data_IF_332063934009
#
_entry.id   IF_332063934009
#
_cell.length_a   1.000
_cell.length_b   1.000
_cell.length_c   1.000
_cell.angle_alpha   90.00
_cell.angle_beta   90.00
_cell.angle_gamma   90.00
#
_symmetry.space_group_name_H-M   'P 1'
#
loop_
_entity.id
_entity.type
_entity.pdbx_description
1 polymer ?
#
# COMPACT_ATOMS: atom_id res chain seq x y z
N UNK A 1 10.52 1.52 -23.76
CA UNK A 1 10.09 0.13 -23.11
C UNK A 1 10.56 0.01 -22.49
N UNK A 2 9.60 -0.40 -21.60
CA UNK A 2 10.49 -1.61 -20.19
C UNK A 2 10.93 -2.74 -20.56
N UNK A 3 12.05 -3.24 -19.62
CA UNK A 3 12.51 -4.19 -19.86
C UNK A 3 11.68 -5.68 -20.63
N UNK A 4 10.55 -5.21 -19.20
CA UNK A 4 9.64 -6.52 -19.21
C UNK A 4 8.79 -6.64 -20.51
N UNK A 5 8.17 -5.27 -21.32
CA UNK A 5 7.83 -5.03 -22.70
C UNK A 5 8.46 -5.83 -24.08
N UNK A 6 9.92 -5.55 -23.70
CA UNK A 6 10.92 -6.12 -24.30
C UNK A 6 10.81 -7.34 -24.48
N UNK A 7 11.14 -8.23 -23.25
CA UNK A 7 11.15 -9.97 -23.05
C UNK A 7 9.53 -10.40 -23.53
N UNK A 8 8.59 -9.62 -23.75
CA UNK A 8 7.29 -10.56 -24.37
C UNK A 8 7.67 -10.94 -25.72
N UNK A 9 8.59 -10.37 -26.54
CA UNK A 9 8.47 -11.19 -27.41
C UNK A 9 9.52 -12.38 -27.75
N UNK A 10 9.13 -13.19 -28.98
CA UNK A 10 10.11 -14.47 -28.89
C UNK A 10 11.43 -14.78 -29.12
N UNK A 11 11.91 -13.68 -29.84
CA UNK A 11 13.44 -13.92 -30.10
C UNK A 11 14.17 -12.55 -28.87
N UNK A 12 13.59 -12.23 -28.04
CA UNK A 12 14.74 -11.62 -26.51
C UNK A 12 15.43 -12.99 -25.47
N UNK A 13 16.43 -12.75 -25.57
CA UNK A 13 17.10 -13.80 -24.97
C UNK A 13 16.46 -14.29 -22.96
N UNK A 14 15.50 -13.54 -22.73
CA UNK A 14 15.02 -13.57 -21.87
C UNK A 14 13.72 -14.13 -21.56
N UNK A 15 13.50 -14.66 -22.80
CA UNK A 15 11.64 -14.82 -23.31
C UNK A 15 11.20 -15.78 -22.36
N UNK A 16 11.76 -16.79 -22.56
CA UNK A 16 11.77 -18.42 -21.57
C UNK A 16 11.53 -18.32 -20.04
N UNK A 17 12.57 -17.32 -19.62
CA UNK A 17 12.19 -16.85 -18.64
C UNK A 17 11.35 -16.35 -18.10
N UNK A 18 10.54 -14.89 -18.89
CA UNK A 18 9.32 -14.43 -18.93
C UNK A 18 8.21 -15.34 -19.20
N UNK A 19 7.75 -16.48 -19.90
CA UNK A 19 7.25 -17.07 -20.21
C UNK A 19 6.73 -17.98 -18.61
N UNK A 20 7.76 -18.59 -18.07
CA UNK A 20 7.98 -19.31 -16.92
C UNK A 20 7.57 -18.44 -15.60
N UNK A 21 8.22 -17.16 -15.84
CA UNK A 21 7.66 -16.10 -14.59
C UNK A 21 5.60 -16.10 -15.30
N UNK A 22 5.27 -15.84 -16.09
CA UNK A 22 3.81 -15.47 -16.74
C UNK A 22 2.90 -16.87 -16.56
N UNK A 23 3.53 -17.85 -16.24
CA UNK A 23 2.56 -19.36 -16.19
C UNK A 23 2.66 -19.38 -14.97
N UNK A 24 4.17 -19.03 -13.81
CA UNK A 24 3.70 -19.35 -12.59
C UNK A 24 2.98 -17.91 -11.85
N UNK A 25 2.65 -16.93 -12.60
CA UNK A 25 1.70 -16.41 -11.86
C UNK A 25 0.12 -16.40 -12.49
N UNK A 26 -0.13 -17.24 -13.62
CA UNK A 26 -1.02 -17.63 -14.26
C UNK A 26 -1.61 -18.83 -12.97
N UNK A 27 -1.26 -19.79 -12.82
CA UNK A 27 -1.59 -20.69 -12.50
C UNK A 27 -1.25 -20.86 -10.56
N UNK A 28 -0.67 -20.25 -10.39
CA UNK A 28 -0.35 -19.61 -8.63
C UNK A 28 -0.99 -18.79 -8.08
N UNK A 29 -0.67 -17.51 -8.71
CA UNK A 29 -1.47 -16.22 -7.84
C UNK A 29 -2.45 -15.55 -8.65
N UNK A 30 -2.54 -15.43 -9.92
CA UNK A 30 -4.04 -15.14 -10.53
C UNK A 30 -5.63 -15.65 -10.20
N UNK A 31 -4.91 -17.38 -9.78
CA UNK A 31 -6.42 -17.78 -9.22
C UNK A 31 -6.77 -17.39 -7.42
N UNK A 32 -5.95 -16.61 -6.78
CA UNK A 32 -5.87 -16.79 -5.83
C UNK A 32 -5.93 -14.89 -5.61
N UNK A 33 -5.68 -14.39 -6.68
CA UNK A 33 -6.13 -12.85 -6.71
C UNK A 33 -7.53 -12.28 -7.42
N UNK A 34 -8.26 -11.33 -6.86
CA UNK A 34 -9.27 -10.71 -6.96
C UNK A 34 -8.98 -9.02 -6.63
N UNK A 35 -9.03 -8.73 -8.07
CA UNK A 35 -8.46 -7.05 -8.33
C UNK A 35 -9.85 -6.29 -8.66
N UNK A 36 -10.75 -5.52 -7.89
CA UNK A 36 -11.53 -4.43 -8.28
C UNK A 36 -10.98 -3.11 -9.05
N UNK A 37 -11.60 -2.61 -9.56
CA UNK A 37 -11.76 -1.18 -9.89
C UNK A 37 -12.66 0.02 -8.24
N UNK A 38 -12.62 1.01 -8.75
CA UNK A 38 -13.04 1.64 -7.76
C UNK A 38 -14.48 1.16 -6.92
N UNK A 39 -14.65 1.17 -5.55
CA UNK A 39 -15.48 0.81 -4.97
C UNK A 39 -15.80 1.75 -3.96
N UNK A 40 -16.87 1.59 -2.96
CA UNK A 40 -17.37 2.23 -1.36
C UNK A 40 -17.04 1.05 -1.33
N UNK A 41 -16.82 1.00 0.58
CA UNK A 41 -16.74 0.10 1.35
C UNK A 41 -18.27 -0.91 1.66
N UNK A 42 -18.89 -0.15 1.34
CA UNK A 42 -20.50 -1.21 1.13
C UNK A 42 -19.98 -2.62 -0.05
N UNK A 43 -19.40 -1.77 -1.01
CA UNK A 43 -19.25 -2.97 -2.10
C UNK A 43 -18.08 -3.51 -1.40
N UNK A 44 -17.05 -3.60 -1.35
CA UNK A 44 -15.97 -3.86 -0.61
C UNK A 44 -16.19 -5.12 0.39
N UNK A 45 -17.38 -4.90 1.84
CA UNK A 45 -17.95 -5.71 2.22
C UNK A 45 -18.60 -6.70 1.82
N UNK A 46 -19.27 -6.55 0.47
CA UNK A 46 -19.88 -7.63 -0.12
C UNK A 46 -19.22 -8.55 -0.64
N UNK A 47 -18.11 -7.94 -1.81
CA UNK A 47 -16.90 -8.96 -2.13
C UNK A 47 -16.38 -9.57 -1.15
N UNK A 48 -15.96 -8.95 0.05
CA UNK A 48 -15.23 -9.59 0.84
C UNK A 48 -16.26 -11.31 1.53
N UNK A 49 -17.35 -10.78 1.82
CA UNK A 49 -18.69 -11.79 1.86
C UNK A 49 -18.45 -13.15 1.14
N UNK A 50 -18.93 -12.74 -0.40
CA UNK A 50 -19.16 -13.83 -1.67
C UNK A 50 -17.40 -14.27 -1.37
N UNK A 51 -16.22 -14.04 -1.51
CA UNK A 51 -15.32 -14.69 -1.57
C UNK A 51 -14.88 -15.63 0.02
N UNK A 52 -15.24 -14.90 0.77
CA UNK A 52 -15.20 -15.93 2.09
C UNK A 52 -16.01 -17.03 2.18
N UNK A 53 -17.13 -17.05 2.08
CA UNK A 53 -18.58 -18.07 1.53
C UNK A 53 -18.21 -18.82 0.46
N UNK A 54 -17.65 -18.50 -0.62
CA UNK A 54 -16.96 -19.36 -1.72
C UNK A 54 -15.89 -20.51 -1.94
N UNK A 55 -14.71 -19.30 -1.38
CA UNK A 55 -13.67 -20.28 -0.82
C UNK A 55 -13.48 -20.91 0.38
N UNK A 56 -14.50 -20.48 1.40
CA UNK A 56 -14.35 -21.24 3.10
C UNK A 56 -13.07 -20.34 3.54
N UNK A 57 -12.50 -19.31 2.87
CA UNK A 57 -11.33 -18.97 3.96
C UNK A 57 -11.56 -17.20 3.58
N UNK A 58 -10.54 -16.51 4.55
CA UNK A 58 -11.32 -15.24 4.60
C UNK A 58 -10.02 -14.71 3.76
N UNK A 59 -10.00 -13.67 2.62
CA UNK A 59 -9.26 -12.83 2.13
C UNK A 59 -8.43 -11.75 2.81
N UNK A 60 -7.15 -11.44 2.69
CA UNK A 60 -6.38 -10.24 2.80
C UNK A 60 -6.88 -9.44 1.27
N UNK A 61 -7.41 -7.98 2.30
CA UNK A 61 -7.76 -6.80 1.42
C UNK A 61 -6.40 -5.76 1.48
N UNK A 62 -6.31 -5.46 0.20
CA UNK A 62 -5.21 -4.38 0.15
C UNK A 62 -5.66 -3.28 -0.82
N UNK A 63 -5.66 -2.20 0.01
CA UNK A 63 -6.54 -0.49 -0.76
C UNK A 63 -5.12 0.08 -1.23
N UNK A 64 -5.62 0.45 -2.32
CA UNK A 64 -4.00 0.86 -3.33
C UNK A 64 -4.73 2.55 -3.51
N UNK A 65 -5.01 3.35 -3.23
CA UNK A 65 -4.67 3.59 -2.13
C UNK A 65 -6.03 5.18 -1.01
N UNK A 66 -5.88 4.64 -0.37
CA UNK A 66 -7.01 4.84 1.04
C UNK A 66 -8.04 6.22 0.22
N UNK A 67 -7.21 7.36 -0.22
CA UNK A 67 -8.01 8.78 -0.67
C UNK A 67 -8.83 7.76 -2.18
N UNK A 68 -8.47 7.32 -2.50
CA UNK A 68 -9.09 6.53 -3.79
C UNK A 68 -10.61 6.13 -3.26
N UNK A 69 -10.31 5.18 -2.27
CA UNK A 69 -11.35 4.61 -1.76
C UNK A 69 -12.17 5.45 -1.25
N UNK A 70 -11.98 6.64 -0.57
CA UNK A 70 -12.31 7.76 0.29
C UNK A 70 -13.31 8.45 -0.87
N UNK A 71 -12.31 8.70 -2.09
CA UNK A 71 -13.31 9.51 -3.05
C UNK A 71 -14.58 8.53 -3.55
N UNK A 72 -14.70 7.30 -3.53
CA UNK A 72 -15.65 6.24 -4.21
C UNK A 72 -17.08 6.76 -2.92
N UNK A 73 -17.00 7.02 -1.47
CA UNK A 73 -17.57 7.60 -0.99
C UNK A 73 -18.34 9.08 -1.33
N UNK A 74 -18.08 9.30 -1.53
CA UNK A 74 -18.27 10.93 -2.25
C UNK A 74 -19.58 10.97 -3.50
N UNK A 75 -19.21 10.26 -4.38
CA UNK A 75 -19.74 10.53 -5.67
C UNK A 75 -20.66 11.03 -5.70
N UNK A 76 -22.00 10.86 -4.74
CA UNK A 76 -23.14 11.39 -4.94
C UNK A 76 -23.61 12.69 -4.28
N UNK A 77 -22.22 12.91 -3.15
CA UNK A 77 -21.77 14.20 -2.33
C UNK A 77 -21.18 15.02 -2.59
N UNK A 78 -21.13 16.11 -3.39
CA UNK A 78 -19.98 17.12 -4.45
C UNK A 78 -19.13 18.04 -2.87
N UNK A 79 -19.72 17.68 -1.73
CA UNK A 79 -19.34 18.71 -0.58
C UNK A 79 -18.72 17.95 0.65
N UNK A 80 -18.26 16.93 0.46
CA UNK A 80 -17.77 16.11 1.91
C UNK A 80 -16.36 16.66 2.08
N UNK A 81 -15.91 17.16 3.30
CA UNK A 81 -14.78 17.11 3.36
C UNK A 81 -13.77 15.78 3.35
N UNK A 82 -12.68 16.19 2.35
CA UNK A 82 -12.08 14.63 2.80
C UNK A 82 -11.28 14.01 3.79
N UNK A 83 -11.26 15.03 5.15
CA UNK A 83 -11.09 14.34 6.22
C UNK A 83 -12.19 13.33 6.84
N UNK A 84 -13.65 13.50 6.55
CA UNK A 84 -14.72 13.10 6.59
C UNK A 84 -15.01 11.88 5.83
N UNK A 85 -14.33 11.80 4.65
CA UNK A 85 -14.66 10.77 3.69
C UNK A 85 -13.42 10.08 4.24
N UNK A 86 -12.51 10.02 4.19
CA UNK A 86 -11.38 9.41 4.99
C UNK A 86 -11.64 8.80 6.35
N UNK A 87 -12.15 9.43 6.99
CA UNK A 87 -12.99 8.73 8.37
C UNK A 87 -13.65 7.58 8.15
N UNK A 88 -14.85 7.91 7.69
CA UNK A 88 -16.13 6.97 7.03
C UNK A 88 -15.64 6.06 6.06
N UNK A 89 -14.05 5.90 5.00
CA UNK A 89 -13.61 5.06 4.98
C UNK A 89 -12.72 4.24 5.97
N UNK A 90 -12.30 4.53 6.75
CA UNK A 90 -11.67 3.90 7.55
C UNK A 90 -12.06 2.88 8.86
N UNK A 91 -13.60 3.57 9.21
CA UNK A 91 -14.88 2.83 9.96
C UNK A 91 -15.10 2.02 9.37
N UNK A 92 -15.76 2.43 7.94
CA UNK A 92 -15.92 0.88 7.24
C UNK A 92 -14.99 -0.10 6.89
N UNK A 93 -13.48 -0.05 6.95
CA UNK A 93 -12.57 -1.08 6.81
C UNK A 93 -12.92 -1.52 8.11
N UNK A 94 -12.22 -0.64 9.20
CA UNK A 94 -12.46 -1.62 10.61
C UNK A 94 -13.54 -2.39 10.70
N UNK A 95 -14.83 -2.54 10.15
CA UNK A 95 -15.77 -2.55 9.97
C UNK A 95 -15.88 -4.12 9.85
N UNK A 96 -15.56 -4.01 7.80
CA UNK A 96 -15.47 -5.23 7.34
C UNK A 96 -14.21 -6.23 8.12
N UNK A 97 -13.22 -5.60 9.06
CA UNK A 97 -11.95 -6.57 9.61
C UNK A 97 -12.66 -7.30 10.72
N UNK A 98 -13.74 -6.39 11.14
CA UNK A 98 -14.50 -7.13 12.81
C UNK A 98 -15.17 -8.30 12.38
N UNK A 99 -15.96 -7.93 10.90
CA UNK A 99 -17.49 -8.72 10.90
C UNK A 99 -16.34 -10.31 10.31
N UNK A 100 -15.93 -9.96 9.32
CA UNK A 100 -15.24 -11.09 8.33
C UNK A 100 -13.62 -11.81 9.07
N UNK A 101 -13.09 -11.06 10.17
CA UNK A 101 -11.58 -11.43 9.96
C UNK A 101 -10.50 -11.19 9.38
N UNK A 102 -10.79 -10.32 8.40
CA UNK A 102 -10.33 -9.92 7.32
C UNK A 102 -9.39 -9.49 7.70
N UNK A 103 -7.82 -9.00 7.39
CA UNK A 103 -6.71 -8.49 7.16
C UNK A 103 -6.87 -7.32 6.29
N UNK A 104 -6.29 -6.04 6.52
CA UNK A 104 -7.02 -4.80 6.10
C UNK A 104 -5.49 -4.25 5.84
N UNK A 105 -4.86 -3.90 4.52
CA UNK A 105 -3.35 -3.50 4.50
C UNK A 105 -3.92 -2.34 3.28
N UNK A 106 -3.99 -1.19 3.78
CA UNK A 106 -4.59 0.06 3.35
C UNK A 106 -3.04 1.16 2.80
N UNK A 107 -2.57 1.61 1.62
CA UNK A 107 -1.51 2.62 1.47
C UNK A 107 -2.54 3.87 1.95
N UNK A 108 -1.59 4.67 1.87
CA UNK A 108 -1.91 6.19 1.93
C UNK A 108 -0.83 7.18 1.71
N UNK A 109 -1.59 8.20 1.10
CA UNK A 109 -0.56 9.26 0.88
C UNK A 109 -0.28 10.27 1.78
N UNK A 110 0.81 10.81 1.72
CA UNK A 110 0.87 12.24 3.07
C UNK A 110 1.08 13.17 2.55
N UNK A 111 0.23 14.41 3.56
CA UNK A 111 0.60 15.31 2.99
C UNK A 111 1.48 16.29 2.49
N UNK A 112 1.36 17.31 1.49
CA UNK A 112 2.54 17.91 1.46
C UNK A 112 3.26 18.53 2.34
N UNK A 113 2.35 19.06 3.43
CA UNK A 113 2.78 20.31 4.67
C UNK A 113 3.70 19.26 5.36
N UNK A 114 3.89 17.89 5.43
CA UNK A 114 5.03 17.04 6.27
C UNK A 114 6.55 17.31 5.32
N UNK A 115 5.92 17.61 3.55
CA UNK A 115 7.91 17.88 3.33
C UNK A 115 8.31 19.58 3.85
N UNK A 116 7.48 20.26 3.88
CA UNK A 116 8.08 21.76 4.08
C UNK A 116 8.21 22.25 5.74
N UNK A 117 8.49 20.79 6.76
CA UNK A 117 8.54 21.31 7.70
C UNK A 117 10.03 21.29 8.38
N UNK A 118 10.65 21.17 7.20
CA UNK A 118 12.50 20.87 7.24
C UNK A 118 13.12 19.79 7.48
N UNK A 119 14.10 19.64 6.69
CA UNK A 119 14.88 18.23 6.43
C UNK A 119 15.06 17.02 7.54
N UNK A 120 14.55 18.02 8.86
CA UNK A 120 14.81 16.89 10.15
C UNK A 120 13.35 16.91 10.88
N UNK A 121 11.96 16.68 10.36
CA UNK A 121 10.94 16.27 10.94
C UNK A 121 11.01 14.63 10.96
N UNK A 122 11.38 14.10 12.04
CA UNK A 122 10.87 12.98 12.33
C UNK A 122 9.10 12.41 12.08
N UNK A 123 9.28 11.54 10.90
CA UNK A 123 7.58 10.93 10.87
C UNK A 123 6.63 10.52 12.16
N UNK A 124 5.40 11.58 11.51
CA UNK A 124 4.71 11.19 12.89
C UNK A 124 3.15 11.26 12.05
N UNK A 125 2.36 10.77 13.48
CA UNK A 125 0.87 10.27 12.62
C UNK A 125 0.01 11.61 12.11
N UNK A 126 0.55 12.99 12.33
CA UNK A 126 -0.02 13.64 11.69
C UNK A 126 -0.21 13.92 10.27
N UNK A 127 1.25 13.83 9.56
CA UNK A 127 1.45 13.58 8.03
C UNK A 127 -0.12 12.92 7.46
N UNK A 128 -0.65 11.48 7.96
CA UNK A 128 -1.51 11.40 7.14
C UNK A 128 -3.32 12.06 7.18
N UNK A 129 -2.55 13.77 7.07
CA UNK A 129 -3.98 14.67 6.83
C UNK A 129 -4.44 14.65 7.89
N UNK A 130 -4.12 15.01 9.05
CA UNK A 130 -4.65 15.18 10.70
C UNK A 130 -5.85 14.38 10.50
N UNK A 131 -6.20 13.78 10.53
CA UNK A 131 -7.30 12.46 10.26
C UNK A 131 -6.58 11.68 11.52
N UNK A 132 -7.49 12.24 12.33
CA UNK A 132 -7.55 11.55 13.55
C UNK A 132 -8.25 9.89 13.56
N UNK A 133 -9.16 9.60 12.73
CA UNK A 133 -9.10 8.15 12.02
C UNK A 133 -8.26 7.07 11.94
N UNK A 134 -7.09 7.91 11.16
CA UNK A 134 -6.36 6.92 10.83
C UNK A 134 -5.03 6.55 12.19
N UNK A 135 -5.01 7.15 13.11
CA UNK A 135 -4.57 7.00 14.04
C UNK A 135 -4.96 6.62 14.58
N UNK A 136 -6.76 6.11 15.06
CA UNK A 136 -7.34 5.21 16.13
C UNK A 136 -7.88 4.00 15.38
N UNK A 137 -8.06 4.30 14.01
CA UNK A 137 -8.85 3.36 13.05
C UNK A 137 -7.85 2.09 13.19
N UNK A 138 -7.02 2.07 12.90
CA UNK A 138 -5.62 1.07 12.24
C UNK A 138 -4.89 0.28 13.70
N UNK A 139 -4.64 -0.66 13.63
CA UNK A 139 -4.00 -1.25 14.70
C UNK A 139 -2.22 -0.88 14.55
N UNK A 140 -1.98 -0.76 13.45
CA UNK A 140 -0.45 -0.50 13.29
C UNK A 140 -0.30 0.60 11.72
N UNK A 141 0.48 1.47 11.97
CA UNK A 141 0.80 2.55 10.91
C UNK A 141 2.09 2.47 10.64
N UNK A 142 2.60 2.12 9.58
CA UNK A 142 4.28 2.15 9.09
C UNK A 142 3.92 3.49 8.29
N UNK A 143 5.58 4.08 8.22
CA UNK A 143 5.96 4.93 7.24
C UNK A 143 7.06 4.83 7.24
N UNK A 144 7.20 4.54 5.06
CA UNK A 144 8.22 4.63 4.38
C UNK A 144 8.93 5.88 4.36
N UNK A 145 10.19 5.68 4.96
CA UNK A 145 11.01 6.93 4.67
C UNK A 145 12.67 7.04 3.80
N UNK A 146 13.00 7.75 3.45
CA UNK A 146 14.19 7.47 2.67
C UNK A 146 15.62 7.26 4.23
N UNK A 147 16.38 6.25 3.69
CA UNK A 147 17.11 6.20 4.77
C UNK A 147 18.64 7.17 4.68
N UNK A 148 18.53 8.40 3.86
CA UNK A 148 19.78 9.41 3.47
C UNK A 148 19.47 10.16 4.25
N UNK A 149 19.87 11.25 5.14
CA UNK A 149 20.26 12.43 5.99
C UNK A 149 20.44 13.29 5.01
N UNK A 150 20.84 13.03 3.61
CA UNK A 150 20.70 14.47 2.58
C UNK A 150 20.19 13.95 0.95
N UNK A 151 18.82 14.52 0.93
CA UNK A 151 18.26 14.46 0.00
C UNK A 151 18.35 15.22 -1.21
N UNK A 152 19.91 15.15 -1.98
CA UNK A 152 20.62 15.68 -3.14
C UNK A 152 19.52 14.84 -4.21
N UNK A 153 19.09 15.47 -4.91
CA UNK A 153 18.46 15.25 -6.39
C UNK A 153 19.59 15.99 -7.26
N UNK A 154 19.46 14.99 -8.56
CA UNK A 154 18.88 13.77 -8.74
C UNK A 154 19.64 12.75 -7.74
N UNK A 155 19.03 11.90 -8.09
CA UNK A 155 19.36 10.32 -7.68
C UNK A 155 20.00 9.57 -8.34
N UNK A 156 21.33 9.80 -8.13
CA UNK A 156 21.85 8.43 -8.82
C UNK A 156 21.50 7.33 -7.94
N UNK A 157 20.76 6.00 -8.41
CA UNK A 157 20.24 5.19 -8.23
C UNK A 157 21.73 4.38 -7.41
N UNK A 158 22.14 4.16 -6.28
CA UNK A 158 23.32 3.13 -5.88
C UNK A 158 23.25 1.75 -6.88
N UNK A 159 24.10 1.62 -6.73
CA UNK A 159 24.26 0.50 -7.56
C UNK A 159 23.83 -0.80 -6.95
N UNK A 160 23.48 -0.84 -5.70
CA UNK A 160 23.05 -1.47 -4.32
C UNK A 160 21.76 -1.32 -3.91
N UNK A 161 20.73 -0.67 -5.05
CA UNK A 161 19.11 0.08 -4.74
C UNK A 161 19.41 1.57 -3.77
N UNK A 162 18.56 1.72 -3.58
CA UNK A 162 17.93 3.09 -2.81
C UNK A 162 17.61 2.44 -1.32
N UNK A 163 18.36 3.57 -0.37
CA UNK A 163 18.44 3.22 0.83
C UNK A 163 17.04 3.94 1.42
N UNK A 164 16.18 2.69 2.04
CA UNK A 164 15.16 3.09 2.89
C UNK A 164 15.09 2.48 4.42
N UNK A 165 14.08 2.90 4.90
CA UNK A 165 13.66 2.71 6.36
C UNK A 165 12.24 2.67 6.28
N UNK A 166 12.00 1.47 7.03
CA UNK A 166 10.31 1.59 7.56
C UNK A 166 10.21 1.66 8.81
N UNK A 167 9.78 2.48 8.93
CA UNK A 167 9.04 2.95 10.87
C UNK A 167 7.99 2.74 11.47
N UNK A 168 8.15 2.33 12.32
CA UNK A 168 6.50 1.79 13.01
C UNK A 168 6.15 3.07 13.53
N UNK A 169 5.22 3.91 13.16
CA UNK A 169 4.69 5.13 14.36
C UNK A 169 3.39 4.95 15.10
N UNK A 170 3.06 3.65 14.44
CA UNK A 170 2.28 2.97 16.06
C UNK A 170 2.07 1.01 15.60
N UNK A 171 2.02 1.37 16.94
CA UNK A 171 1.86 -0.98 16.58
C UNK A 171 1.06 -0.66 18.18
N UNK A 172 -0.04 -1.58 18.00
CA UNK A 172 -1.42 -1.85 19.21
C UNK A 172 -0.61 -2.46 19.58
N UNK A 173 0.32 -4.07 19.25
CA UNK A 173 0.34 -5.51 19.92
C UNK A 173 2.10 -5.39 19.78
N UNK A 174 2.73 -4.38 19.63
CA UNK A 174 4.07 -4.53 19.88
C UNK A 174 4.74 -3.09 20.10
N UNK A 175 6.24 -3.41 19.72
CA UNK A 175 6.80 -2.11 19.94
C UNK A 175 6.93 -1.37 18.91
N UNK A 176 7.35 -0.09 19.21
CA UNK A 176 7.96 0.83 18.01
C UNK A 176 9.04 0.41 17.55
N UNK A 177 9.53 0.65 16.47
CA UNK A 177 10.96 0.25 15.88
C UNK A 177 10.84 0.56 14.16
N UNK A 178 12.53 0.73 13.86
CA UNK A 178 12.31 0.41 12.24
C UNK A 178 13.29 -0.27 11.74
N UNK A 179 13.33 -1.10 10.59
CA UNK A 179 13.59 -1.75 9.70
C UNK A 179 14.22 -0.86 8.69
N UNK A 180 15.52 -0.94 8.43
CA UNK A 180 16.45 -0.74 6.99
C UNK A 180 16.51 -1.89 6.07
N UNK A 181 15.61 -0.77 5.04
CA UNK A 181 15.44 -1.68 3.24
C UNK A 181 16.39 -1.16 2.50
N UNK A 182 17.00 -1.86 1.13
CA UNK A 182 17.17 -1.33 -0.01
C UNK A 182 16.06 -1.59 -1.19
N UNK A 183 15.68 -0.62 -1.82
CA UNK A 183 14.82 -0.97 -2.75
C UNK A 183 15.34 -0.80 -4.39
N UNK A 184 15.67 -1.70 -4.38
CA UNK A 184 15.66 -1.99 -6.23
C UNK A 184 14.47 -1.35 -6.81
N UNK A 185 14.66 -0.22 -7.70
CA UNK A 185 13.42 -0.13 -8.38
C UNK A 185 13.86 -0.15 -10.13
N UNK A 186 14.59 -1.55 -10.64
CA UNK A 186 14.46 -2.11 -11.58
C UNK A 186 13.50 -3.27 -11.78
N UNK A 187 13.25 -3.90 -9.98
CA UNK A 187 12.91 -5.10 -10.47
C UNK A 187 11.75 -4.80 -9.35
N UNK A 188 11.16 -3.34 -8.46
CA UNK A 188 10.17 -3.18 -7.76
C UNK A 188 10.45 -4.08 -6.55
N UNK A 189 11.34 -4.30 -5.96
CA UNK A 189 11.70 -5.21 -4.37
C UNK A 189 12.26 -5.05 -3.47
N UNK A 190 12.15 -5.11 -2.39
CA UNK A 190 12.90 -4.45 -1.14
C UNK A 190 13.57 -5.85 -0.71
N UNK A 191 14.52 -5.28 -0.45
CA UNK A 191 15.66 -6.37 0.63
C UNK A 191 16.16 -5.54 2.15
N UNK A 192 16.41 -6.61 2.90
CA UNK A 192 16.49 -6.17 4.21
C UNK A 192 18.04 -6.35 4.13
N UNK A 193 18.31 -5.19 4.80
CA UNK A 193 19.76 -4.67 5.13
C UNK A 193 20.43 -4.98 6.58
N UNK A 194 19.40 -5.65 7.40
CA UNK A 194 19.93 -6.01 8.78
C UNK A 194 19.85 -4.67 9.32
#
# INVERSE_FOLDING_TARGET
MSEISSCATQNHPKHATFEAALDKYRTKIAPNLCITGPLNTVELSNIVGLVTRERGEVPIVFIDYLQLLACGVTADQQFIDERLAITACVKGLREISNLYGSPVIALSSTTRKSYDSGKSARPNLAMFGGSSAVEYGFDSVLYLADDNDKPEWPYESPATGTPLKLVALKNRYGTLGESRLDFDGARATFHDRG
#
